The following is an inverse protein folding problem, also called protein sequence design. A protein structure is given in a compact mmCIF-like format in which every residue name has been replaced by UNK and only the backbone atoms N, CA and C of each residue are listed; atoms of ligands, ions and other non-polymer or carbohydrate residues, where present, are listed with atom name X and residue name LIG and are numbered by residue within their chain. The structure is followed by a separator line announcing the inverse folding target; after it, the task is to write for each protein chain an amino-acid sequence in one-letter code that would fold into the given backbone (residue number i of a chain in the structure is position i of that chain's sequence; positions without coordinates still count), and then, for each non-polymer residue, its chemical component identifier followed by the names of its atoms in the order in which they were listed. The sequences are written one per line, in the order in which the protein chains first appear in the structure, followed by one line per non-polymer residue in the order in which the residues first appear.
data_IF_352887343240
#
_entry.id   IF_352887343240
#
_cell.length_a   1.000
_cell.length_b   1.000
_cell.length_c   1.000
_cell.angle_alpha   90.00
_cell.angle_beta   90.00
_cell.angle_gamma   90.00
#
_symmetry.space_group_name_H-M   'P 1'
#
loop_
_entity.id
_entity.type
_entity.pdbx_description
1 polymer ?
#
# COMPACT_ATOMS: atom_id res chain seq x y z
N UNK A 1 9.83 -1.23 10.61
CA UNK A 1 10.23 -2.22 9.27
C UNK A 1 10.91 -3.89 10.17
N UNK A 2 11.09 -4.74 9.45
CA UNK A 2 11.51 -5.66 9.98
C UNK A 2 13.18 -5.67 9.22
N UNK A 3 14.39 -6.21 10.00
CA UNK A 3 15.29 -5.55 9.79
C UNK A 3 16.06 -6.11 8.12
N UNK A 4 15.16 -7.43 7.66
CA UNK A 4 15.83 -7.85 5.97
C UNK A 4 15.31 -7.16 5.21
N UNK A 5 14.86 -5.98 5.56
CA UNK A 5 14.33 -4.78 4.56
C UNK A 5 15.46 -3.92 4.09
N UNK A 6 16.49 -3.31 5.40
CA UNK A 6 17.30 -3.00 4.95
C UNK A 6 18.99 -3.56 5.73
N UNK A 7 18.75 -4.79 5.96
CA UNK A 7 20.16 -5.64 6.56
C UNK A 7 20.08 -6.67 5.55
N UNK A 8 21.50 -6.94 5.03
CA UNK A 8 21.23 -8.70 3.94
C UNK A 8 22.97 -8.57 4.49
N UNK A 9 23.63 -9.84 4.01
CA UNK A 9 24.87 -10.79 4.53
C UNK A 9 25.93 -10.40 3.21
N UNK A 10 27.18 -10.32 3.72
CA UNK A 10 28.19 -9.85 2.40
C UNK A 10 27.68 -11.15 1.48
N UNK A 11 27.32 -12.82 2.44
CA UNK A 11 27.29 -13.78 1.60
C UNK A 11 26.30 -13.86 0.60
N UNK A 12 25.24 -13.23 0.85
CA UNK A 12 23.85 -12.69 -0.41
C UNK A 12 24.24 -12.28 -1.09
N UNK A 13 24.86 -10.83 -0.49
CA UNK A 13 25.34 -9.02 -1.31
C UNK A 13 26.26 -9.84 -2.51
N UNK A 14 26.83 -10.48 -2.31
CA UNK A 14 27.90 -11.24 -3.11
C UNK A 14 27.42 -12.03 -4.48
N UNK A 15 26.20 -12.92 -4.08
CA UNK A 15 25.23 -12.84 -5.45
C UNK A 15 24.43 -12.10 -5.86
N UNK A 16 24.82 -11.77 -7.15
CA UNK A 16 24.20 -11.12 -8.13
C UNK A 16 22.25 -11.04 -7.52
N UNK A 17 21.72 -12.15 -7.96
CA UNK A 17 20.28 -12.13 -8.02
C UNK A 17 19.94 -11.93 -6.96
N UNK A 18 20.11 -12.62 -5.57
CA UNK A 18 20.17 -12.19 -4.42
C UNK A 18 20.02 -10.86 -4.33
N UNK A 19 20.99 -9.91 -4.34
CA UNK A 19 21.28 -8.94 -4.36
C UNK A 19 20.04 -7.57 -5.03
N UNK A 20 19.96 -7.58 -6.17
CA UNK A 20 18.79 -7.58 -7.12
C UNK A 20 17.42 -7.71 -6.10
N UNK A 21 17.16 -8.78 -5.89
CA UNK A 21 15.81 -9.14 -5.37
C UNK A 21 15.76 -8.38 -4.30
N UNK A 22 16.80 -7.59 -2.95
CA UNK A 22 17.35 -7.33 -2.06
C UNK A 22 16.91 -5.58 -2.45
N UNK A 23 17.54 -4.94 -3.51
CA UNK A 23 17.39 -3.90 -3.40
C UNK A 23 15.77 -3.56 -4.43
N UNK A 24 15.08 -4.20 -5.56
CA UNK A 24 13.90 -4.54 -5.86
C UNK A 24 13.32 -4.21 -4.49
N UNK A 25 12.96 -5.06 -3.60
CA UNK A 25 12.18 -4.76 -2.23
C UNK A 25 12.62 -4.02 -1.70
N UNK A 26 13.43 -3.11 -1.21
CA UNK A 26 13.96 -2.14 -0.81
C UNK A 26 13.24 -1.03 -0.95
N UNK A 27 13.72 -0.70 -2.61
CA UNK A 27 13.12 0.59 -3.43
C UNK A 27 11.35 0.31 -3.39
N UNK A 28 10.72 -0.84 -3.79
CA UNK A 28 9.83 -0.82 -3.53
C UNK A 28 8.52 -0.73 -2.40
N UNK A 29 9.28 -0.82 -1.26
CA UNK A 29 8.91 -0.50 0.42
C UNK A 29 8.86 1.22 0.20
N UNK A 30 10.33 1.24 0.06
CA UNK A 30 10.54 3.06 0.25
C UNK A 30 10.05 4.10 -0.42
N UNK A 31 9.61 3.70 -1.87
CA UNK A 31 9.32 4.84 -2.53
C UNK A 31 7.36 4.49 -2.10
N UNK A 32 6.76 3.34 -2.03
CA UNK A 32 5.13 3.30 -1.53
C UNK A 32 5.56 4.12 -0.07
N UNK A 33 6.19 4.09 1.08
CA UNK A 33 6.04 4.48 2.28
C UNK A 33 6.27 6.17 1.69
N UNK A 34 6.64 6.57 1.30
CA UNK A 34 7.54 8.00 0.94
C UNK A 34 6.20 8.65 0.04
N UNK A 35 5.66 8.15 -0.91
CA UNK A 35 4.75 8.82 -2.10
C UNK A 35 3.33 9.04 -1.87
N UNK A 36 2.92 8.00 -0.22
CA UNK A 36 1.65 7.45 -0.14
C UNK A 36 1.57 7.97 1.41
N UNK A 37 3.04 8.76 2.34
CA UNK A 37 3.00 9.54 3.46
C UNK A 37 1.85 8.42 4.40
N UNK A 38 1.65 7.16 4.02
CA UNK A 38 1.07 5.98 4.81
C UNK A 38 0.98 6.08 6.35
N UNK A 39 2.70 5.95 6.70
CA UNK A 39 2.70 5.79 8.37
C UNK A 39 3.91 6.14 8.55
N UNK A 40 4.38 6.36 10.11
CA UNK A 40 5.57 6.43 10.86
C UNK A 40 6.25 5.05 10.71
N UNK A 41 7.31 4.92 10.34
CA UNK A 41 8.47 3.76 10.67
C UNK A 41 9.05 3.98 11.88
N UNK A 42 8.76 3.27 12.70
CA UNK A 42 8.82 3.24 14.64
C UNK A 42 10.43 2.20 14.52
N UNK A 43 11.36 3.15 14.93
CA UNK A 43 12.20 2.76 14.82
C UNK A 43 13.16 3.28 16.30
N UNK A 44 14.89 2.91 16.65
CA UNK A 44 15.45 3.56 18.02
C UNK A 44 16.81 3.31 17.62
N UNK A 45 17.63 3.56 18.71
CA UNK A 45 19.16 4.18 18.97
C UNK A 45 20.02 2.81 18.12
N UNK A 46 19.58 1.74 18.58
CA UNK A 46 20.28 0.80 18.78
C UNK A 46 20.38 0.27 17.10
N UNK A 47 19.55 0.32 16.58
CA UNK A 47 19.08 -0.30 15.31
C UNK A 47 19.49 1.19 13.95
N UNK A 48 19.33 2.35 14.86
CA UNK A 48 20.24 3.73 13.91
C UNK A 48 21.60 3.08 13.74
N UNK A 49 22.52 2.77 15.17
CA UNK A 49 23.41 2.94 15.24
C UNK A 49 24.25 1.26 14.54
N UNK A 50 23.88 0.34 14.44
CA UNK A 50 23.67 -0.49 12.92
C UNK A 50 23.62 -0.34 11.84
N UNK A 51 23.20 0.76 11.85
CA UNK A 51 22.54 1.17 9.77
C UNK A 51 23.49 1.98 9.80
N UNK A 52 24.61 2.51 10.58
CA UNK A 52 25.64 4.04 10.46
C UNK A 52 26.63 3.62 10.85
N UNK A 53 27.19 3.16 12.14
CA UNK A 53 27.72 3.45 12.92
C UNK A 53 28.82 2.02 13.77
N UNK A 54 28.31 1.11 13.21
CA UNK A 54 28.72 -0.35 13.72
C UNK A 54 29.90 -0.45 13.11
N UNK A 55 30.79 -1.61 13.71
CA UNK A 55 31.89 -2.23 12.82
C UNK A 55 31.64 -2.91 11.39
N UNK A 56 30.57 -3.40 11.98
CA UNK A 56 30.29 -4.29 10.48
C UNK A 56 29.04 -3.53 9.95
N UNK A 57 29.15 -2.83 8.97
CA UNK A 57 27.96 -2.30 8.97
C UNK A 57 27.46 -2.98 7.38
N UNK A 58 25.89 -2.28 6.81
CA UNK A 58 25.70 -3.52 5.42
C UNK A 58 26.78 -3.36 4.35
N UNK A 59 26.54 -4.06 3.76
CA UNK A 59 27.83 -4.25 2.83
C UNK A 59 27.19 -3.14 1.67
N UNK A 60 26.06 -2.94 1.58
CA UNK A 60 25.30 -1.91 0.38
C UNK A 60 26.14 -0.34 1.07
N UNK A 61 26.31 -0.20 2.06
CA UNK A 61 26.96 0.68 2.98
C UNK A 61 28.23 0.86 2.79
N UNK A 62 28.96 -0.54 3.39
CA UNK A 62 30.80 -0.44 2.99
C UNK A 62 31.03 0.10 1.77
N UNK A 63 30.31 -0.73 0.43
CA UNK A 63 30.00 -0.32 -0.95
C UNK A 63 29.73 1.10 -1.16
N UNK A 64 31.07 1.66 -1.86
CA UNK A 64 30.84 3.30 -2.51
C UNK A 64 29.91 3.24 -3.01
N UNK A 65 29.60 3.06 -4.13
CA UNK A 65 28.98 3.17 -5.49
C UNK A 65 27.27 2.39 -4.47
N UNK A 66 27.02 1.83 -4.34
CA UNK A 66 25.79 1.05 -3.61
C UNK A 66 25.34 2.25 -2.48
N UNK A 67 26.40 2.65 -1.83
CA UNK A 67 26.41 3.59 -0.91
C UNK A 67 26.30 5.10 -1.38
N UNK A 68 26.27 5.40 -2.33
CA UNK A 68 25.59 6.65 -2.84
C UNK A 68 24.43 6.81 -3.45
N UNK A 69 24.04 5.22 -3.59
CA UNK A 69 22.95 5.33 -4.29
C UNK A 69 21.53 5.47 -3.21
N UNK A 70 21.99 4.25 -2.38
CA UNK A 70 20.68 3.98 -1.12
C UNK A 70 20.99 5.17 0.18
N UNK A 71 22.04 5.39 0.23
CA UNK A 71 21.76 6.57 1.59
C UNK A 71 21.27 7.82 1.34
N UNK A 72 21.52 8.72 -0.03
CA UNK A 72 20.31 9.40 -0.03
C UNK A 72 18.82 9.25 -0.30
N UNK A 73 18.70 7.87 -0.34
CA UNK A 73 17.49 7.32 -0.64
C UNK A 73 17.02 6.75 0.40
N UNK A 74 17.49 6.64 1.48
CA UNK A 74 17.21 6.19 2.83
C UNK A 74 17.07 7.46 3.28
N UNK A 75 17.68 8.46 3.71
CA UNK A 75 17.79 10.40 4.07
C UNK A 75 16.15 10.79 3.70
N UNK A 76 16.66 10.99 2.04
CA UNK A 76 15.05 11.45 1.61
C UNK A 76 13.68 11.03 1.88
N UNK A 77 13.83 9.64 1.62
CA UNK A 77 12.63 8.64 1.69
C UNK A 77 12.08 8.40 3.18
N UNK A 78 12.75 7.82 3.81
CA UNK A 78 12.05 7.02 4.75
C UNK A 78 12.74 8.04 6.30
N UNK A 79 13.80 8.55 6.78
CA UNK A 79 14.36 9.42 7.58
C UNK A 79 12.98 10.53 8.24
N UNK A 80 12.38 11.12 7.20
CA UNK A 80 11.49 12.20 7.32
C UNK A 80 9.82 11.56 8.06
N UNK A 81 10.16 10.29 7.39
CA UNK A 81 8.26 9.17 8.54
C UNK A 81 9.38 8.42 9.86
N UNK A 82 10.64 8.56 10.46
CA UNK A 82 11.42 8.23 11.32
C UNK A 82 10.13 8.47 12.35
N UNK A 83 9.60 7.51 12.91
CA UNK A 83 9.43 7.82 14.71
C UNK A 83 10.55 7.32 15.68
N UNK A 84 11.01 7.70 16.43
CA UNK A 84 12.45 7.34 17.06
C UNK A 84 11.53 6.83 18.28
N UNK A 85 11.76 5.79 18.80
CA UNK A 85 11.20 5.13 20.23
C UNK A 85 12.55 4.81 21.04
N UNK A 86 12.40 4.80 22.47
CA UNK A 86 13.51 4.94 23.38
C UNK A 86 12.94 3.15 24.08
N UNK A 87 13.76 1.90 23.55
CA UNK A 87 13.94 0.51 23.96
C UNK A 87 13.89 0.72 25.57
N UNK A 88 13.74 1.35 26.00
CA UNK A 88 13.21 1.73 27.78
C UNK A 88 13.63 0.55 28.77
N UNK A 89 15.12 -0.12 27.95
CA UNK A 89 15.94 -1.35 28.85
C UNK A 89 14.79 -2.64 28.88
N UNK A 90 13.88 -2.61 27.56
CA UNK A 90 13.28 -3.48 27.37
C UNK A 90 14.18 -5.32 27.23
N UNK A 91 13.33 -6.42 27.95
CA UNK A 91 13.71 -7.33 26.96
C UNK A 91 13.28 -7.73 26.11
N UNK A 92 14.25 -8.67 24.99
CA UNK A 92 13.19 -9.20 24.04
C UNK A 92 12.26 -9.45 24.28
N UNK A 93 11.42 -9.69 23.04
CA UNK A 93 10.07 -10.46 23.12
C UNK A 93 10.49 -11.45 21.95
N UNK A 94 9.62 -12.60 21.89
CA UNK A 94 9.70 -13.42 21.02
C UNK A 94 8.50 -13.35 19.84
N UNK A 95 8.62 -14.06 18.71
CA UNK A 95 8.20 -13.63 17.85
C UNK A 95 7.58 -15.25 16.98
N UNK A 96 6.12 -15.58 17.22
CA UNK A 96 5.61 -17.11 16.36
C UNK A 96 5.72 -16.96 14.85
N UNK A 97 5.70 -17.81 14.22
CA UNK A 97 6.70 -18.55 14.00
C UNK A 97 8.32 -18.89 14.32
N UNK A 98 8.63 -17.56 14.37
CA UNK A 98 10.30 -17.32 14.34
C UNK A 98 10.51 -16.66 13.04
N UNK A 99 11.34 -15.04 12.78
CA UNK A 99 11.74 -14.61 11.84
C UNK A 99 13.27 -15.28 11.16
N UNK A 100 13.12 -15.62 9.78
CA UNK A 100 14.54 -16.47 9.29
C UNK A 100 15.23 -15.46 8.77
N UNK A 101 16.09 -14.89 9.85
CA UNK A 101 17.15 -14.09 9.64
C UNK A 101 18.61 -14.70 9.24
N UNK A 102 19.01 -13.78 8.31
CA UNK A 102 20.22 -14.86 8.11
C UNK A 102 21.19 -13.42 8.78
N UNK A 103 21.17 -12.07 9.36
CA UNK A 103 21.78 -10.98 9.68
C UNK A 103 22.55 -11.28 11.23
N UNK A 104 23.27 -10.77 11.71
CA UNK A 104 23.56 -10.77 12.93
C UNK A 104 22.65 -10.82 14.34
N UNK A 105 22.69 -11.33 15.21
CA UNK A 105 21.39 -11.75 16.37
C UNK A 105 20.91 -10.67 16.60
N UNK A 106 22.34 -9.88 16.92
CA UNK A 106 22.35 -8.33 18.01
C UNK A 106 21.30 -7.18 17.18
N UNK A 107 21.07 -7.46 15.82
CA UNK A 107 20.19 -6.28 15.26
C UNK A 107 18.70 -7.11 15.69
N UNK A 108 18.87 -8.45 15.38
CA UNK A 108 17.10 -8.82 15.36
C UNK A 108 16.95 -9.05 16.98
N UNK A 109 17.23 -9.04 18.32
CA UNK A 109 17.40 -8.26 19.38
C UNK A 109 16.87 -6.79 19.18
N UNK A 110 17.87 -6.07 18.73
CA UNK A 110 17.18 -4.72 18.79
C UNK A 110 15.99 -4.25 18.22
N UNK A 111 15.35 -5.24 17.18
CA UNK A 111 14.30 -4.45 16.54
C UNK A 111 13.05 -5.74 17.51
N UNK A 112 13.16 -6.86 18.33
CA UNK A 112 12.55 -7.37 19.18
C UNK A 112 12.20 -6.35 20.41
N UNK A 113 13.79 -5.57 21.55
CA UNK A 113 13.01 -5.06 22.19
C UNK A 113 12.00 -3.44 21.44
N UNK A 114 12.48 -2.55 20.28
CA UNK A 114 11.09 -2.18 19.64
C UNK A 114 9.83 -2.30 19.64
N UNK A 115 10.32 -3.89 19.37
CA UNK A 115 8.18 -4.24 19.57
C UNK A 115 7.86 -4.33 20.77
N UNK A 116 8.77 -4.51 21.65
CA UNK A 116 8.37 -4.91 22.78
C UNK A 116 7.73 -3.44 23.68
N UNK A 117 8.56 -2.86 23.24
CA UNK A 117 8.11 -0.60 23.51
C UNK A 117 6.56 -0.59 22.99
N UNK A 118 6.46 -1.24 21.76
CA UNK A 118 5.04 -0.99 21.03
C UNK A 118 3.86 -1.83 21.66
N UNK A 119 4.09 -2.81 22.31
CA UNK A 119 3.46 -3.82 22.69
C UNK A 119 3.06 -3.29 24.54
N UNK A 120 4.09 -2.35 25.33
CA UNK A 120 3.57 -1.72 26.43
C UNK A 120 3.30 -0.71 25.92
N UNK A 121 3.40 0.23 25.42
CA UNK A 121 2.86 0.96 25.14
C UNK A 121 0.65 1.00 23.96
N UNK A 122 0.69 -0.11 24.11
CA UNK A 122 -0.52 -1.00 23.70
C UNK A 122 -0.99 -0.42 22.09
N UNK A 123 0.48 -0.14 21.44
CA UNK A 123 0.27 0.49 20.08
C UNK A 123 0.07 -0.73 19.07
N UNK A 124 -1.15 -0.40 18.31
CA UNK A 124 -1.38 -1.02 16.79
C UNK A 124 -0.01 -1.06 15.87
N UNK A 125 0.13 -1.46 15.08
CA UNK A 125 1.22 -1.77 14.00
C UNK A 125 1.33 -2.70 12.81
N UNK A 126 1.72 -2.15 11.98
CA UNK A 126 2.01 -3.09 10.70
C UNK A 126 3.55 -3.46 10.09
N UNK A 127 3.87 -4.74 10.39
CA UNK A 127 5.37 -5.76 10.69
C UNK A 127 5.17 -5.15 8.84
N UNK A 128 5.79 -4.78 8.29
CA UNK A 128 6.75 -4.80 7.02
C UNK A 128 7.63 -6.13 7.04
N UNK A 129 7.83 -7.07 6.42
CA UNK A 129 8.37 -8.07 6.35
C UNK A 129 9.32 -8.19 4.73
N UNK A 130 10.75 -8.84 5.06
CA UNK A 130 11.18 -9.26 4.21
C UNK A 130 11.56 -9.75 3.45
N UNK A 131 12.74 -10.16 2.16
CA UNK A 131 12.08 -11.34 1.10
C UNK A 131 12.22 -12.84 2.36
N UNK A 132 13.00 -13.12 2.94
CA UNK A 132 13.26 -14.17 3.71
C UNK A 132 11.52 -14.69 4.60
N UNK A 133 11.09 -13.82 4.94
CA UNK A 133 9.75 -13.85 5.93
C UNK A 133 8.62 -13.50 4.85
N UNK A 134 8.39 -13.19 3.58
CA UNK A 134 6.97 -13.15 3.36
C UNK A 134 6.39 -14.61 3.33
N UNK A 135 6.59 -15.70 3.61
CA UNK A 135 6.01 -17.09 3.35
C UNK A 135 4.87 -16.92 4.47
N UNK A 136 5.36 -15.69 5.97
CA UNK A 136 4.67 -15.77 6.43
C UNK A 136 3.39 -15.20 6.98
N UNK A 137 3.24 -14.23 5.49
CA UNK A 137 1.90 -13.79 5.08
C UNK A 137 0.57 -14.79 5.29
N UNK A 138 0.82 -16.30 5.09
CA UNK A 138 -0.37 -16.62 4.92
C UNK A 138 -0.46 -17.40 6.23
N UNK A 139 0.45 -17.01 7.19
CA UNK A 139 0.24 -17.64 8.99
C UNK A 139 -0.60 -16.54 9.97
N UNK A 140 -0.49 -17.84 11.02
CA UNK A 140 -0.36 -16.83 12.19
C UNK A 140 0.87 -16.87 12.83
N UNK A 141 0.87 -15.10 12.52
CA UNK A 141 2.10 -14.64 13.10
C UNK A 141 1.79 -14.36 14.74
N UNK A 142 2.06 -13.73 15.78
CA UNK A 142 2.10 -13.13 16.30
C UNK A 142 3.65 -12.96 17.45
N UNK A 143 3.57 -11.93 18.04
CA UNK A 143 4.47 -11.11 19.31
C UNK A 143 4.20 -11.82 20.55
N UNK A 144 4.84 -12.26 21.63
CA UNK A 144 4.95 -12.51 22.86
C UNK A 144 6.08 -12.20 23.76
N UNK A 145 5.88 -12.46 25.04
CA UNK A 145 6.89 -12.03 26.10
C UNK A 145 6.21 -12.47 27.48
N UNK A 146 6.99 -13.03 28.50
CA UNK A 146 6.41 -13.16 29.62
C UNK A 146 6.13 -12.13 30.58
N UNK A 147 6.16 -10.72 30.36
CA UNK A 147 5.99 -9.56 31.16
C UNK A 147 4.68 -8.80 30.34
N UNK A 148 4.13 -9.48 29.57
CA UNK A 148 2.69 -8.99 28.79
C UNK A 148 1.90 -10.61 28.60
N UNK A 149 0.81 -10.74 29.09
CA UNK A 149 -0.38 -11.75 29.15
C UNK A 149 -0.47 -12.05 27.38
N UNK A 150 -0.87 -10.93 26.67
CA UNK A 150 -1.19 -10.76 25.47
C UNK A 150 -0.60 -11.18 24.33
N UNK A 151 -0.88 -12.07 23.26
CA UNK A 151 -0.52 -12.04 22.31
C UNK A 151 -0.21 -10.62 21.20
N UNK A 152 0.31 -10.69 20.99
CA UNK A 152 -0.38 -9.35 19.42
C UNK A 152 0.31 -9.83 18.31
N UNK A 153 -1.19 -9.50 17.37
CA UNK A 153 -0.92 -10.02 16.26
C UNK A 153 -0.58 -8.73 14.88
N UNK A 154 0.38 -8.76 14.53
CA UNK A 154 0.78 -7.62 13.70
C UNK A 154 -0.19 -7.44 12.21
N UNK A 155 -0.36 -6.43 11.95
CA UNK A 155 -1.07 -6.85 10.35
C UNK A 155 0.17 -6.66 9.44
N UNK A 156 0.24 -8.01 8.82
CA UNK A 156 1.73 -8.69 7.83
C UNK A 156 1.08 -7.65 6.56
N UNK A 157 2.50 -6.83 5.99
CA UNK A 157 2.78 -6.24 4.96
C UNK A 157 3.83 -6.67 4.74
N UNK A 158 4.23 -7.20 3.29
CA UNK A 158 4.93 -7.41 2.62
C UNK A 158 5.26 -7.48 0.99
N UNK A 159 4.67 -6.45 0.57
CA UNK A 159 4.42 -5.78 -1.04
C UNK A 159 3.29 -4.45 -0.70
N UNK A 160 4.29 -3.69 -1.36
CA UNK A 160 3.23 -2.16 -1.68
C UNK A 160 1.87 -2.40 -1.37
N UNK A 161 1.48 -3.27 -2.63
CA UNK A 161 0.17 -3.53 -2.33
C UNK A 161 -1.10 -3.71 -1.07
N UNK A 162 -0.18 -4.87 -0.57
CA UNK A 162 -0.93 -5.27 1.10
C UNK A 162 -1.26 -3.82 1.82
N UNK A 163 -0.20 -2.82 2.02
CA UNK A 163 -0.91 -1.47 2.28
C UNK A 163 -2.21 -0.94 1.88
N UNK A 164 -2.07 -1.35 0.83
CA UNK A 164 -4.08 -1.11 0.41
C UNK A 164 -4.87 -1.51 1.05
N UNK A 165 -4.57 -2.95 0.86
CA UNK A 165 -5.53 -3.92 1.73
C UNK A 165 -5.93 -3.91 2.82
N UNK A 166 -4.66 -3.17 3.61
CA UNK A 166 -4.97 -3.19 5.26
C UNK A 166 -5.61 -1.96 5.72
N UNK A 167 -5.50 -0.48 4.82
CA UNK A 167 -5.86 0.31 4.71
C UNK A 167 -6.86 1.39 4.50
N UNK A 168 -7.02 0.47 2.88
CA UNK A 168 -8.20 0.76 2.25
C UNK A 168 -7.94 1.71 0.95
N UNK A 169 -8.31 1.44 -0.52
CA UNK A 169 -8.12 2.57 -1.70
C UNK A 169 -7.73 3.72 -1.59
N UNK A 170 -9.46 4.06 -0.89
CA UNK A 170 -9.54 5.47 -0.72
C UNK A 170 -8.32 6.57 0.09
N UNK A 171 -8.03 5.98 1.32
CA UNK A 171 -6.54 6.38 2.02
C UNK A 171 -5.44 6.90 1.01
N UNK A 172 -5.65 6.38 0.01
CA UNK A 172 -4.37 6.78 -0.64
C UNK A 172 -4.29 7.35 -2.17
N UNK A 173 -5.64 7.10 -2.90
CA UNK A 173 -6.28 7.66 -4.33
C UNK A 173 -7.57 8.76 -4.15
N UNK A 174 -8.10 8.83 -2.72
CA UNK A 174 -9.40 9.83 -3.13
C UNK A 174 -8.96 11.01 -3.04
N UNK A 175 -9.89 12.19 -4.08
CA UNK A 175 -9.56 12.98 -4.44
C UNK A 175 -9.77 13.97 -3.51
N UNK A 176 -8.88 15.03 -2.27
CA UNK A 176 -9.66 16.10 -1.74
C UNK A 176 -9.70 17.09 -2.37
N UNK A 177 -9.77 17.68 -3.49
CA UNK A 177 -9.95 18.87 -4.20
C UNK A 177 -10.40 18.29 -5.49
N UNK A 178 -10.66 19.29 -6.74
CA UNK A 178 -11.27 18.45 -7.76
C UNK A 178 -10.09 19.22 -9.12
N UNK A 179 -9.52 19.42 -8.31
CA UNK A 179 -7.46 19.62 -9.00
C UNK A 179 -6.98 18.27 -8.99
N UNK A 180 -7.30 17.26 -8.22
CA UNK A 180 -6.59 16.11 -7.67
C UNK A 180 -7.11 15.32 -8.63
N UNK A 181 -7.76 14.89 -10.07
CA UNK A 181 -8.35 14.32 -10.84
C UNK A 181 -7.11 12.85 -10.32
N UNK A 182 -5.63 13.39 -10.60
CA UNK A 182 -4.63 12.10 -10.82
C UNK A 182 -4.39 10.94 -9.65
N UNK A 183 -4.89 11.21 -8.48
CA UNK A 183 -5.40 10.78 -7.69
C UNK A 183 -6.19 9.58 -7.57
N UNK A 184 -7.41 9.40 -8.19
CA UNK A 184 -8.71 9.14 -8.75
C UNK A 184 -7.75 7.51 -9.87
N UNK A 185 -6.76 8.52 -10.81
CA UNK A 185 -6.20 7.88 -12.08
C UNK A 185 -5.21 7.09 -11.50
N UNK A 186 -4.12 7.04 -10.49
CA UNK A 186 -3.71 6.31 -9.78
C UNK A 186 -4.84 5.21 -9.02
N UNK A 187 -5.47 4.96 -8.12
CA UNK A 187 -6.04 4.33 -7.40
C UNK A 187 -6.63 3.24 -8.72
N UNK A 188 -7.31 4.23 -9.26
CA UNK A 188 -7.84 3.05 -10.82
C UNK A 188 -6.75 2.08 -11.80
N UNK A 189 -5.46 2.73 -11.69
CA UNK A 189 -4.40 1.57 -12.14
C UNK A 189 -3.92 0.75 -11.35
N UNK A 190 -4.08 1.31 -10.00
CA UNK A 190 -3.67 0.23 -8.86
C UNK A 190 -5.20 -0.86 -8.80
N UNK A 191 -6.07 -0.81 -8.67
CA UNK A 191 -6.84 -1.28 -8.95
C UNK A 191 -6.98 -2.53 -10.39
N UNK A 192 -6.83 -1.73 -11.08
CA UNK A 192 -6.63 -2.71 -12.39
C UNK A 192 -5.32 -3.65 -12.75
N UNK A 193 -4.63 -2.68 -11.89
CA UNK A 193 -3.40 -3.92 -11.89
C UNK A 193 -2.79 -4.66 -10.92
N UNK A 194 -3.30 -4.92 -9.78
CA UNK A 194 -3.28 -5.60 -8.66
C UNK A 194 -4.74 -6.22 -7.74
N UNK A 195 -6.00 -5.30 -8.33
CA UNK A 195 -7.20 -6.28 -7.98
C UNK A 195 -7.68 -6.93 -8.85
N UNK A 196 -7.65 -6.21 -9.95
CA UNK A 196 -8.47 -6.85 -11.50
C UNK A 196 -7.88 -7.62 -12.59
N UNK A 197 -5.99 -7.22 -12.31
CA UNK A 197 -5.27 -7.91 -13.36
C UNK A 197 -6.02 -8.10 -14.72
N UNK A 198 -5.91 -7.24 -15.28
CA UNK A 198 -7.21 -7.01 -16.80
C UNK A 198 -6.25 -5.87 -17.37
N UNK A 199 -5.53 -5.61 -18.70
CA UNK A 199 -5.74 -4.41 -19.06
C UNK A 199 -7.13 -3.70 -19.34
N UNK A 200 -6.72 -2.25 -19.19
CA UNK A 200 -7.78 -1.03 -20.12
C UNK A 200 -8.01 -1.54 -21.33
N UNK A 201 -9.23 -1.58 -21.56
CA UNK A 201 -9.80 -1.62 -22.91
C UNK A 201 -9.84 -0.18 -24.05
N UNK A 202 -10.46 1.02 -22.46
CA UNK A 202 -10.89 2.16 -23.11
C UNK A 202 -9.86 3.42 -22.14
N UNK A 203 -9.21 4.29 -22.92
CA UNK A 203 -8.92 5.99 -22.18
C UNK A 203 -9.96 6.34 -21.51
N UNK A 204 -9.30 7.16 -20.57
CA UNK A 204 -10.79 7.49 -19.66
C UNK A 204 -10.36 9.41 -19.32
N UNK A 205 -11.23 9.80 -19.58
CA UNK A 205 -11.18 11.27 -18.50
C UNK A 205 -12.18 11.37 -17.86
N UNK A 206 -12.01 12.51 -16.68
CA UNK A 206 -13.32 12.68 -15.90
C UNK A 206 -13.43 14.12 -15.75
N UNK A 207 -14.78 14.47 -16.22
CA UNK A 207 -15.63 15.94 -15.78
C UNK A 207 -14.89 16.54 -14.45
N UNK A 208 -15.03 18.05 -14.79
CA UNK A 208 -15.04 18.37 -12.90
C UNK A 208 -15.98 18.12 -12.07
N UNK A 209 -17.29 18.62 -12.82
CA UNK A 209 -18.40 17.97 -11.96
C UNK A 209 -18.60 16.15 -11.48
N UNK A 210 -17.87 15.30 -12.03
CA UNK A 210 -17.55 14.71 -11.53
C UNK A 210 -16.60 13.97 -10.55
N UNK A 211 -15.14 14.70 -10.57
CA UNK A 211 -14.49 15.09 -9.58
C UNK A 211 -14.99 15.65 -8.21
N UNK A 212 -15.86 16.75 -8.36
CA UNK A 212 -16.40 17.88 -7.55
C UNK A 212 -17.65 16.77 -6.81
N UNK A 213 -18.04 16.21 -7.13
CA UNK A 213 -18.94 14.91 -6.63
C UNK A 213 -18.27 13.61 -5.68
N UNK A 214 -17.16 13.08 -6.10
CA UNK A 214 -16.23 12.50 -5.80
C UNK A 214 -15.68 13.09 -4.69
N UNK A 215 -15.57 14.44 -5.01
CA UNK A 215 -14.80 14.50 -3.32
C UNK A 215 -15.80 14.79 -1.77
N UNK A 216 -17.05 15.34 -2.52
CA UNK A 216 -18.05 15.42 -1.46
C UNK A 216 -18.65 13.62 -0.93
N UNK A 217 -18.52 12.42 -1.47
CA UNK A 217 -18.57 11.46 -1.04
C UNK A 217 -17.45 10.75 0.05
N UNK A 218 -18.50 10.33 0.72
CA UNK A 218 -17.55 9.54 2.10
C UNK A 218 -17.93 8.19 2.15
N UNK A 219 -18.53 7.64 1.73
CA UNK A 219 -19.42 6.12 1.62
C UNK A 219 -18.54 5.35 0.62
N UNK A 220 -18.42 4.15 0.68
CA UNK A 220 -17.99 2.92 -0.46
C UNK A 220 -16.80 3.55 -1.23
N UNK A 221 -16.12 4.74 -0.74
CA UNK A 221 -15.04 5.32 -1.74
C UNK A 221 -14.09 4.07 -2.73
N UNK A 222 -13.79 2.99 -2.17
CA UNK A 222 -13.28 1.74 -2.47
C UNK A 222 -14.00 1.07 -3.76
N UNK A 223 -15.37 0.94 -3.05
CA UNK A 223 -16.10 0.60 -4.22
C UNK A 223 -16.26 1.13 -5.67
N UNK A 224 -16.12 2.72 -5.16
CA UNK A 224 -16.29 3.87 -6.89
C UNK A 224 -14.93 3.23 -7.50
N UNK A 225 -14.14 3.04 -7.12
CA UNK A 225 -12.52 3.03 -7.97
C UNK A 225 -12.39 1.88 -7.81
N UNK A 226 -13.12 0.60 -7.46
CA UNK A 226 -13.30 -0.69 -8.39
C UNK A 226 -14.29 -1.09 -9.11
N UNK A 227 -15.48 -0.28 -9.35
CA UNK A 227 -16.44 -0.24 -10.05
C UNK A 227 -15.91 0.71 -11.47
N UNK A 228 -15.10 2.03 -11.23
CA UNK A 228 -14.62 2.12 -11.98
C UNK A 228 -13.54 1.98 -13.16
N UNK A 229 -12.78 1.08 -12.39
CA UNK A 229 -11.66 0.18 -13.01
C UNK A 229 -12.36 -1.41 -13.37
N UNK A 230 -13.01 -1.60 -13.23
CA UNK A 230 -14.06 -2.82 -13.48
C UNK A 230 -14.61 -2.41 -14.82
N UNK A 231 -15.50 -1.33 -14.71
CA UNK A 231 -15.83 -0.72 -16.11
C UNK A 231 -14.74 -0.54 -17.42
N UNK A 232 -13.53 0.02 -17.07
CA UNK A 232 -12.85 0.34 -18.31
C UNK A 232 -11.95 -1.06 -18.23
N UNK A 233 -12.25 -2.39 -18.09
CA UNK A 233 -11.11 -3.46 -18.15
C UNK A 233 -12.49 -4.69 -19.00
N UNK A 234 -13.80 -3.74 -19.48
CA UNK A 234 -15.09 -4.52 -20.15
C UNK A 234 -15.39 -4.19 -21.30
N UNK A 235 -15.54 -4.60 -22.47
CA UNK A 235 -16.07 -4.11 -23.28
C UNK A 235 -17.69 -3.70 -23.29
N UNK A 236 -18.54 -3.28 -23.82
CA UNK A 236 -19.78 -2.82 -23.38
C UNK A 236 -20.26 -3.81 -23.55
N UNK A 237 -20.34 -5.25 -24.20
CA UNK A 237 -21.30 -6.13 -23.91
C UNK A 237 -21.07 -7.10 -23.00
N UNK A 238 -20.10 -6.86 -22.60
CA UNK A 238 -19.63 -7.58 -21.53
C UNK A 238 -19.95 -6.81 -20.05
N UNK A 239 -19.33 -5.32 -20.00
CA UNK A 239 -20.05 -4.70 -18.93
C UNK A 239 -21.99 -4.90 -18.19
N UNK A 240 -22.49 -5.05 -19.80
CA UNK A 240 -24.30 -5.05 -19.76
C UNK A 240 -24.59 -6.09 -19.01
N UNK A 241 -23.62 -7.23 -19.30
CA UNK A 241 -24.28 -8.51 -18.85
C UNK A 241 -23.30 -8.93 -17.34
N UNK A 242 -22.59 -7.84 -16.75
CA UNK A 242 -21.80 -7.70 -15.70
C UNK A 242 -22.87 -7.62 -14.48
N UNK A 243 -22.94 -8.84 -13.67
CA UNK A 243 -24.05 -8.57 -12.19
C UNK A 243 -23.90 -7.74 -11.47
N UNK A 244 -22.83 -7.54 -11.49
CA UNK A 244 -22.26 -6.08 -10.50
C UNK A 244 -22.26 -4.55 -11.19
N UNK A 245 -21.95 -4.59 -12.80
CA UNK A 245 -22.14 -3.37 -12.61
C UNK A 245 -23.45 -2.73 -13.27
N UNK A 246 -23.91 -4.23 -14.23
CA UNK A 246 -25.73 -4.24 -14.49
C UNK A 246 -25.33 -2.72 -15.55
N UNK A 247 -24.48 -2.28 -16.38
CA UNK A 247 -24.62 -1.28 -17.26
C UNK A 247 -25.09 -1.39 -17.60
N UNK A 248 -25.75 -0.03 -18.60
CA UNK A 248 -27.18 0.51 -19.26
C UNK A 248 -26.77 1.78 -19.85
N UNK A 249 -28.05 1.50 -20.90
CA UNK A 249 -28.09 3.13 -21.95
C UNK A 249 -28.94 4.01 -21.15
N UNK A 250 -28.49 5.13 -20.67
CA UNK A 250 -28.95 6.55 -20.66
C UNK A 250 -30.60 6.95 -21.72
N UNK A 251 -31.74 6.22 -21.30
CA UNK A 251 -33.06 6.77 -22.11
C UNK A 251 -32.72 8.09 -23.46
N UNK A 252 -32.93 7.64 -24.49
CA UNK A 252 -32.77 8.67 -25.48
C UNK A 252 -31.00 9.10 -25.71
N UNK A 253 -30.35 8.86 -25.18
CA UNK A 253 -29.00 8.76 -25.70
C UNK A 253 -27.69 7.48 -26.22
N UNK A 254 -27.78 7.43 -27.13
CA UNK A 254 -27.02 6.31 -27.57
C UNK A 254 -25.82 5.86 -26.96
N UNK A 255 -25.22 7.00 -26.33
CA UNK A 255 -23.34 7.22 -26.15
C UNK A 255 -23.53 7.45 -24.73
N UNK A 256 -24.66 8.13 -23.81
CA UNK A 256 -24.65 8.39 -22.76
C UNK A 256 -25.14 6.41 -21.54
N UNK A 257 -24.10 6.42 -20.83
CA UNK A 257 -24.68 5.24 -19.80
C UNK A 257 -24.19 5.33 -18.62
N UNK A 258 -24.69 4.22 -18.03
CA UNK A 258 -24.52 4.39 -16.74
C UNK A 258 -24.89 2.84 -16.27
N UNK A 259 -23.36 2.96 -14.94
CA UNK A 259 -23.22 1.41 -14.72
C UNK A 259 -23.62 1.45 -12.72
N UNK A 260 -23.63 0.72 -11.89
CA UNK A 260 -23.94 0.52 -10.46
C UNK A 260 -22.33 0.23 -10.00
N UNK A 261 -22.34 0.69 -8.90
CA UNK A 261 -21.34 0.84 -7.53
C UNK A 261 -21.88 0.10 -6.67
N UNK A 262 -22.85 0.53 -6.10
CA UNK A 262 -23.27 -0.56 -4.93
C UNK A 262 -24.67 -0.19 -4.63
N UNK A 263 -25.72 -0.72 -4.52
CA UNK A 263 -26.93 -0.25 -4.11
C UNK A 263 -27.99 0.21 -5.09
N UNK A 264 -28.18 1.32 -5.09
CA UNK A 264 -28.94 2.49 -6.05
C UNK A 264 -27.71 3.48 -6.62
N UNK A 265 -26.42 3.84 -5.70
CA UNK A 265 -25.21 4.69 -6.33
C UNK A 265 -24.81 3.89 -7.79
N UNK A 266 -24.86 4.73 -8.29
CA UNK A 266 -24.64 4.69 -10.10
C UNK A 266 -23.23 5.90 -10.24
N UNK A 267 -22.41 5.83 -11.75
CA UNK A 267 -21.42 6.44 -12.16
C UNK A 267 -21.92 6.62 -13.56
N UNK A 268 -22.48 7.95 -14.12
CA UNK A 268 -22.83 8.06 -15.52
C UNK A 268 -21.94 8.48 -16.44
N UNK A 269 -21.31 8.30 -17.90
CA UNK A 269 -20.28 8.21 -18.43
C UNK A 269 -21.29 8.42 -19.43
N UNK A 270 -20.22 9.26 -20.52
CA UNK A 270 -20.41 8.67 -22.30
C UNK A 270 -19.25 8.36 -23.00
N UNK A 271 -19.57 7.95 -24.70
CA UNK A 271 -18.46 7.70 -25.06
C UNK A 271 -18.06 8.84 -26.02
N UNK A 272 -17.08 9.36 -26.43
CA UNK A 272 -16.24 10.06 -27.22
C UNK A 272 -15.15 9.48 -27.79
N UNK A 273 -15.56 9.31 -29.02
CA UNK A 273 -14.51 8.13 -30.01
C UNK A 273 -14.96 6.43 -29.28
N UNK A 274 -13.80 6.43 -29.02
CA UNK A 274 -13.00 5.41 -28.60
C UNK A 274 -12.78 5.49 -26.99
N UNK A 275 -13.21 6.61 -26.17
CA UNK A 275 -12.80 6.98 -24.92
C UNK A 275 -13.76 7.34 -24.03
N UNK A 276 -13.62 6.87 -23.26
CA UNK A 276 -15.03 7.10 -21.58
C UNK A 276 -14.77 8.53 -21.53
N UNK A 277 -15.87 9.29 -21.16
CA UNK A 277 -15.83 10.64 -20.48
C UNK A 277 -16.48 10.09 -18.71
N UNK A 278 -16.24 10.17 -18.10
CA UNK A 278 -17.10 9.98 -16.65
C UNK A 278 -17.82 11.56 -16.05
N UNK A 279 -18.69 11.71 -16.50
CA UNK A 279 -19.95 12.67 -16.03
C UNK A 279 -20.38 13.20 -15.27
N UNK A 280 -20.40 12.15 -13.93
CA UNK A 280 -21.15 12.63 -12.60
C UNK A 280 -21.09 11.34 -11.66
N UNK A 281 -21.29 11.57 -10.67
CA UNK A 281 -21.21 10.48 -9.37
C UNK A 281 -22.75 10.62 -9.03
N UNK A 282 -23.60 10.00 -8.74
CA UNK A 282 -24.83 9.75 -8.24
C UNK A 282 -25.04 8.88 -6.63
N UNK A 283 -25.39 9.83 -5.65
CA UNK A 283 -25.32 9.16 -4.19
C UNK A 283 -26.41 8.06 -3.97
N UNK A 284 -26.88 7.76 -2.58
CA UNK A 284 -27.88 6.92 -2.35
C UNK A 284 -29.45 7.95 -2.14
N UNK A 285 -30.20 7.71 -2.65
CA UNK A 285 -31.71 8.76 -2.46
C UNK A 285 -31.38 9.83 -3.80
N UNK A 286 -29.90 9.93 -4.03
CA UNK A 286 -30.39 10.78 -5.84
C UNK A 286 -31.04 9.67 -6.98
N UNK A 287 -32.36 9.81 -6.54
CA UNK A 287 -33.23 9.61 -8.24
C UNK A 287 -33.31 10.80 -8.68
N UNK A 288 -32.41 10.81 -10.44
CA UNK A 288 -32.87 11.28 -11.56
C UNK A 288 -34.30 12.11 -10.91
N UNK A 289 -34.26 13.37 -10.74
CA UNK A 289 -35.40 14.36 -11.06
C UNK A 289 -35.65 14.44 -12.96
N UNK A 290 -36.42 13.46 -13.22
CA UNK A 290 -36.88 12.69 -14.50
C UNK A 290 -36.17 12.02 -14.93
N UNK A 291 -36.29 11.09 -14.81
CA UNK A 291 -36.17 9.89 -16.13
C UNK A 291 -37.21 8.87 -16.21
#
# INVERSE_FOLDING_TARGET
LEPSILFITDLEWNVQEKRDLFLENLYAMLDFINDNKVTQINWNDELESFLWNDKSLPPWRADKNWKNKIVPTIYQKIHPNFRFLDDGGFDICDFYPGLQLSIQKEITYAFLKLVHSLIDNKEDFYLCLGIPNKSLKEQECYFYCDCHPNRINPSIICEPKDWVFSIGLSTFFWPESIDESNKVRRGIEFVTNHIINKPLVYNYQFSEDFIGRLVQENEYLDEILIAIAKRLTLIQSEASRNKGLKDEPVRRKKTERRFRVLGERRIHYTYIDRDILFLKYFGEGEHDDGL
#
